data_IF_191414488663
#
_entry.id   IF_191414488663
#
_cell.length_a   1.000
_cell.length_b   1.000
_cell.length_c   1.000
_cell.angle_alpha   90.00
_cell.angle_beta   90.00
_cell.angle_gamma   90.00
#
_symmetry.space_group_name_H-M   'P 1'
#
loop_
_entity.id
_entity.type
_entity.pdbx_description
1 polymer ?
#
# COMPACT_ATOMS: atom_id res chain seq x y z
N UNK A 1 -6.82 14.08 -24.20
CA UNK A 1 -6.82 13.20 -23.22
C UNK A 1 -5.08 12.50 -22.71
N UNK A 2 -4.53 13.05 -21.63
CA UNK A 2 -3.04 12.85 -21.37
C UNK A 2 -3.49 11.17 -21.40
N UNK A 3 -2.40 10.78 -21.82
CA UNK A 3 -1.74 9.67 -21.74
C UNK A 3 -1.85 8.95 -19.94
N UNK A 4 -2.04 8.47 -19.53
CA UNK A 4 -1.75 7.57 -18.30
C UNK A 4 -0.94 6.72 -18.21
N UNK A 5 0.57 7.41 -18.03
CA UNK A 5 1.73 5.70 -18.34
C UNK A 5 2.20 5.78 -17.18
N UNK A 6 2.01 5.05 -15.76
CA UNK A 6 2.68 4.87 -14.57
C UNK A 6 3.75 4.62 -14.69
N UNK A 7 4.37 4.05 -16.03
CA UNK A 7 6.07 3.80 -16.10
C UNK A 7 6.33 4.54 -16.22
N UNK A 8 6.25 5.96 -17.06
CA UNK A 8 6.73 6.90 -17.75
C UNK A 8 6.69 7.83 -16.26
N UNK A 9 5.36 7.80 -15.77
CA UNK A 9 5.26 8.45 -14.30
C UNK A 9 6.39 8.32 -13.38
N UNK A 10 6.70 7.15 -13.68
CA UNK A 10 7.84 6.66 -12.11
C UNK A 10 9.21 6.73 -13.37
N UNK A 11 9.10 7.29 -14.30
CA UNK A 11 11.26 6.86 -15.14
C UNK A 11 10.98 5.72 -15.33
N UNK A 12 10.14 4.46 -15.59
CA UNK A 12 10.86 3.09 -15.65
C UNK A 12 10.49 2.40 -17.26
N UNK A 13 11.22 1.54 -17.30
CA UNK A 13 11.09 0.53 -18.02
C UNK A 13 9.88 -0.83 -18.07
N UNK A 14 8.60 -0.96 -18.91
CA UNK A 14 8.11 -2.04 -18.68
C UNK A 14 8.75 -3.16 -17.93
N UNK A 15 9.74 -3.67 -18.47
CA UNK A 15 10.37 -4.81 -17.46
C UNK A 15 11.26 -4.33 -16.24
N UNK A 16 10.49 -2.94 -15.81
CA UNK A 16 11.14 -2.98 -14.36
C UNK A 16 10.60 -3.66 -13.20
N UNK A 17 11.36 -4.23 -12.24
CA UNK A 17 11.19 -4.99 -10.99
C UNK A 17 10.57 -4.37 -10.13
N UNK A 18 10.01 -5.20 -8.98
CA UNK A 18 9.29 -4.68 -7.93
C UNK A 18 10.20 -3.82 -7.20
N UNK A 19 11.44 -3.80 -6.51
CA UNK A 19 12.67 -3.28 -6.55
C UNK A 19 12.53 -1.51 -7.05
N UNK A 20 12.70 -1.74 -8.43
CA UNK A 20 13.16 -0.78 -9.15
C UNK A 20 11.62 0.43 -9.12
N UNK A 21 10.31 -0.26 -8.89
CA UNK A 21 9.00 0.34 -8.86
C UNK A 21 9.19 1.29 -7.19
N UNK A 22 9.20 0.56 -6.31
CA UNK A 22 9.36 1.41 -5.31
C UNK A 22 10.52 2.22 -5.22
N UNK A 23 11.69 2.08 -5.56
CA UNK A 23 12.89 2.83 -5.63
C UNK A 23 12.55 4.47 -6.23
N UNK A 24 12.05 4.03 -7.46
CA UNK A 24 11.67 5.38 -8.59
C UNK A 24 10.26 6.20 -7.94
N UNK A 25 9.14 4.85 -7.25
CA UNK A 25 8.08 6.01 -6.22
C UNK A 25 8.86 6.75 -5.44
N UNK A 26 9.80 6.57 -4.49
CA UNK A 26 10.40 7.27 -3.30
C UNK A 26 10.96 8.25 -4.08
N UNK A 27 11.76 8.47 -5.25
CA UNK A 27 11.88 9.66 -5.76
C UNK A 27 11.24 10.53 -6.34
N UNK A 28 10.34 9.95 -6.87
CA UNK A 28 9.40 10.72 -7.57
C UNK A 28 8.71 11.68 -6.32
N UNK A 29 7.95 11.08 -4.81
CA UNK A 29 7.28 11.26 -4.25
C UNK A 29 7.91 12.39 -3.89
N UNK A 30 9.48 12.76 -3.60
CA UNK A 30 10.21 13.59 -2.82
C UNK A 30 10.46 14.76 -3.91
N UNK A 31 10.39 14.58 -5.28
CA UNK A 31 10.14 15.82 -5.94
C UNK A 31 8.37 16.46 -6.63
N UNK A 32 8.36 15.78 -6.50
CA UNK A 32 6.58 15.85 -6.86
C UNK A 32 5.38 16.57 -5.50
N UNK A 33 6.41 16.26 -4.28
CA UNK A 33 5.13 16.94 -3.45
C UNK A 33 4.98 18.14 -3.59
N UNK A 34 3.91 18.99 -2.78
CA UNK A 34 3.54 20.82 -3.06
C UNK A 34 4.52 21.40 -2.78
N UNK A 35 4.57 20.82 -1.05
CA UNK A 35 5.28 21.89 -0.09
C UNK A 35 6.75 21.86 -0.48
N UNK A 36 7.25 20.82 -1.79
CA UNK A 36 8.42 21.96 -2.36
C UNK A 36 8.53 21.89 -3.29
N UNK A 37 7.24 22.97 -3.54
CA UNK A 37 7.10 23.24 -5.13
C UNK A 37 6.89 22.18 -6.43
N UNK A 38 6.38 21.09 -5.58
CA UNK A 38 5.91 20.20 -6.76
C UNK A 38 4.04 20.45 -6.71
N UNK A 39 3.77 19.84 -8.04
CA UNK A 39 2.33 19.76 -8.03
C UNK A 39 1.11 18.93 -7.46
N UNK A 40 0.30 19.26 -7.42
CA UNK A 40 -0.88 18.26 -6.53
C UNK A 40 -1.36 17.12 -7.48
N UNK A 41 -1.21 17.67 -8.70
CA UNK A 41 -1.59 16.64 -9.86
C UNK A 41 -0.93 15.60 -10.02
N UNK A 42 0.33 15.98 -10.44
CA UNK A 42 1.35 15.32 -10.50
C UNK A 42 1.89 14.29 -9.66
N UNK A 43 2.11 14.52 -8.08
CA UNK A 43 1.73 13.85 -6.90
C UNK A 43 1.00 12.90 -7.06
N UNK A 44 0.03 13.29 -7.35
CA UNK A 44 -1.43 11.92 -7.44
C UNK A 44 -1.26 11.19 -8.05
N UNK A 45 -0.48 11.49 -9.61
CA UNK A 45 -0.24 10.90 -10.58
C UNK A 45 0.95 9.78 -10.40
N UNK A 46 1.88 10.08 -9.68
CA UNK A 46 3.03 9.14 -9.01
C UNK A 46 2.44 8.27 -8.17
N UNK A 47 1.53 8.34 -7.22
CA UNK A 47 0.80 7.37 -6.41
C UNK A 47 -0.09 6.55 -6.70
N UNK A 48 -0.51 7.26 -7.97
CA UNK A 48 -1.62 5.84 -8.55
C UNK A 48 -0.57 5.46 -9.38
N UNK A 49 0.05 5.67 -10.36
CA UNK A 49 1.40 5.30 -11.10
C UNK A 49 2.04 3.57 -9.87
N UNK A 50 2.30 4.39 -8.53
CA UNK A 50 2.81 3.31 -7.92
C UNK A 50 2.01 1.85 -7.49
N UNK A 51 0.30 2.57 -6.62
CA UNK A 51 -0.51 1.72 -6.82
C UNK A 51 -0.70 0.55 -7.69
N UNK A 52 -0.77 1.22 -8.87
CA UNK A 52 -1.10 0.32 -10.12
C UNK A 52 0.02 -0.69 -10.20
N UNK A 53 1.53 -0.09 -10.16
CA UNK A 53 2.35 -1.02 -10.70
C UNK A 53 2.72 -2.28 -9.59
N UNK A 54 2.54 -1.49 -8.16
CA UNK A 54 2.94 -2.34 -6.76
C UNK A 54 2.22 -3.98 -6.73
N UNK A 55 1.38 -3.62 -7.06
CA UNK A 55 0.04 -4.68 -7.09
C UNK A 55 0.68 -5.67 -8.28
N UNK A 56 0.83 -7.08 -8.02
CA UNK A 56 1.61 -7.95 -9.49
C UNK A 56 0.19 -8.08 -10.54
N UNK A 57 -1.16 -8.40 -10.15
CA UNK A 57 -2.42 -8.60 -10.22
C UNK A 57 -2.79 -7.54 -11.25
N UNK A 58 -2.71 -5.84 -10.41
CA UNK A 58 -3.16 -4.84 -11.35
C UNK A 58 -2.40 -4.84 -12.13
N UNK A 59 -0.78 -4.51 -11.94
CA UNK A 59 0.13 -4.35 -12.93
C UNK A 59 -0.14 -5.39 -14.39
N UNK A 60 -0.26 -6.57 -13.99
CA UNK A 60 -0.55 -7.98 -14.73
C UNK A 60 -1.82 -7.33 -15.75
N UNK A 61 -2.91 -7.02 -15.27
CA UNK A 61 -4.21 -6.25 -16.26
C UNK A 61 -3.95 -5.25 -17.08
N UNK A 62 -2.77 -4.51 -16.48
CA UNK A 62 -2.52 -3.07 -17.39
C UNK A 62 -1.86 -3.54 -18.50
N UNK A 63 -0.99 -4.30 -18.20
CA UNK A 63 0.23 -4.53 -18.85
C UNK A 63 -0.03 -5.70 -20.32
N UNK A 64 -1.81 -6.03 -19.67
CA UNK A 64 -2.26 -7.25 -21.35
C UNK A 64 -3.01 -6.06 -21.62
N UNK A 65 -4.07 -5.36 -20.66
CA UNK A 65 -5.05 -5.10 -21.42
C UNK A 65 -5.31 -3.11 -21.67
N UNK A 66 -4.05 -2.51 -20.67
CA UNK A 66 -4.03 -1.15 -20.71
C UNK A 66 -5.27 -0.39 -20.14
N UNK A 67 -5.92 -1.23 -19.65
CA UNK A 67 -7.09 -0.99 -18.76
C UNK A 67 -6.44 -0.19 -17.40
N UNK A 68 -6.80 1.28 -16.75
CA UNK A 68 -6.50 1.41 -15.41
C UNK A 68 -7.88 1.61 -15.21
N UNK A 69 -7.72 0.89 -13.21
CA UNK A 69 -8.92 0.47 -12.68
C UNK A 69 -8.50 2.25 -11.67
N UNK A 70 -9.77 3.16 -12.30
CA UNK A 70 -9.59 4.48 -12.13
C UNK A 70 -10.36 4.69 -11.18
N UNK A 71 -10.93 3.77 -10.18
CA UNK A 71 -11.90 3.72 -8.84
C UNK A 71 -10.84 2.89 -7.37
N UNK A 72 -9.78 2.26 -7.86
CA UNK A 72 -9.11 2.25 -6.76
C UNK A 72 -8.26 3.50 -6.37
N UNK A 73 -8.03 4.18 -7.62
CA UNK A 73 -7.26 5.29 -8.01
C UNK A 73 -7.44 6.44 -7.37
N UNK A 74 -8.83 6.79 -7.41
CA UNK A 74 -9.70 8.22 -6.59
C UNK A 74 -9.36 7.92 -4.91
N UNK A 75 -9.59 6.46 -4.48
CA UNK A 75 -9.30 6.59 -3.14
C UNK A 75 -8.19 6.69 -2.70
N UNK A 76 -6.96 6.32 -3.48
CA UNK A 76 -5.34 6.43 -2.76
C UNK A 76 -5.11 7.47 -1.77
N UNK A 77 -5.73 9.18 -2.50
CA UNK A 77 -5.48 9.93 -1.61
C UNK A 77 -6.28 9.80 -0.05
N UNK A 78 -7.78 9.48 -0.28
CA UNK A 78 -8.47 9.33 1.13
C UNK A 78 -7.88 8.26 1.93
N UNK A 79 -7.34 7.24 1.33
CA UNK A 79 -6.89 6.22 1.74
C UNK A 79 -5.60 6.49 2.35
N UNK A 80 -4.76 7.31 2.00
CA UNK A 80 -3.44 7.95 2.77
C UNK A 80 -3.63 8.73 4.01
N UNK A 81 -4.93 9.63 4.05
CA UNK A 81 -5.42 9.95 4.71
C UNK A 81 -6.08 9.75 5.84
N UNK A 82 -6.80 8.40 5.65
CA UNK A 82 -7.46 7.28 6.57
C UNK A 82 -6.23 7.06 7.08
N UNK A 83 -5.14 6.36 6.74
CA UNK A 83 -4.10 5.84 7.44
C UNK A 83 -3.25 6.52 8.15
N UNK A 84 -2.84 8.04 7.58
CA UNK A 84 -2.42 8.63 8.67
C UNK A 84 -3.04 9.51 9.68
N UNK A 85 -4.42 9.22 9.90
CA UNK A 85 -5.25 9.29 11.20
C UNK A 85 -5.09 8.26 11.90
N UNK A 86 -5.36 6.95 11.64
CA UNK A 86 -5.26 5.95 12.46
C UNK A 86 -3.70 5.80 13.00
N UNK A 87 -2.86 6.09 12.61
CA UNK A 87 -1.27 6.86 13.06
C UNK A 87 -1.27 7.17 13.50
N UNK A 88 -2.03 8.35 13.46
CA UNK A 88 -2.21 9.14 14.82
C UNK A 88 -2.50 8.86 16.29
N UNK A 89 -3.60 7.68 16.02
CA UNK A 89 -4.26 7.51 16.92
C UNK A 89 -3.15 6.33 17.87
N UNK A 90 -2.70 5.70 16.86
CA UNK A 90 -1.78 4.40 17.37
C UNK A 90 -0.52 5.28 18.07
N UNK A 91 -0.35 6.59 17.29
CA UNK A 91 1.00 7.38 18.05
C UNK A 91 0.84 8.05 19.81
N UNK A 92 -0.38 8.01 19.37
CA UNK A 92 -1.26 8.34 20.85
C UNK A 92 -1.23 7.76 21.99
N UNK A 93 -2.27 6.47 21.28
CA UNK A 93 -2.04 5.47 22.58
C UNK A 93 -0.65 4.62 22.71
N UNK A 94 0.37 4.29 22.03
CA UNK A 94 1.91 4.19 21.74
C UNK A 94 1.98 5.41 23.39
N UNK A 95 2.04 6.64 23.19
CA UNK A 95 2.42 7.65 24.00
C UNK A 95 1.65 7.42 25.36
N UNK A 96 0.53 7.34 25.16
CA UNK A 96 -0.12 7.04 27.02
C UNK A 96 -0.06 6.12 27.01
N UNK A 97 0.39 4.55 26.38
CA UNK A 97 0.83 3.52 26.89
C UNK A 97 1.97 3.69 28.03
N UNK A 98 2.98 4.45 27.11
CA UNK A 98 4.12 4.46 27.87
C UNK A 98 4.74 5.53 28.81
N UNK A 99 3.30 6.49 29.16
CA UNK A 99 3.21 7.62 30.14
C UNK A 99 3.82 8.47 29.89
N UNK A 100 4.10 8.99 28.66
CA UNK A 100 5.05 10.05 28.00
C UNK A 100 3.87 11.25 28.50
N UNK A 101 4.92 12.23 28.73
CA UNK A 101 4.41 13.65 28.77
C UNK A 101 3.65 14.47 27.56
N UNK A 102 2.38 14.21 26.95
CA UNK A 102 1.90 14.46 25.90
C UNK A 102 2.38 16.02 25.43
N UNK A 103 2.87 16.72 26.55
CA UNK A 103 3.08 18.21 26.04
C UNK A 103 4.17 18.05 25.49
N UNK A 104 5.19 17.29 25.68
CA UNK A 104 6.63 17.55 25.33
C UNK A 104 6.65 16.27 24.17
N UNK A 105 6.05 15.38 23.92
CA UNK A 105 6.16 14.45 22.62
C UNK A 105 6.45 15.49 21.48
N UNK A 106 7.40 14.96 20.30
CA UNK A 106 7.19 14.64 19.27
C UNK A 106 6.66 14.02 18.47
N UNK A 107 5.30 13.91 18.25
CA UNK A 107 3.99 13.82 17.49
C UNK A 107 4.91 12.90 16.06
N UNK A 108 5.28 13.72 15.32
CA UNK A 108 6.19 13.30 13.95
C UNK A 108 6.80 12.29 13.91
N UNK A 109 7.38 12.05 14.82
CA UNK A 109 8.52 10.77 15.84
C UNK A 109 7.57 9.70 15.74
N UNK A 110 6.81 10.14 16.65
CA UNK A 110 5.77 8.84 17.25
C UNK A 110 4.88 8.21 16.00
N UNK A 111 4.19 9.53 15.39
CA UNK A 111 4.08 8.67 13.77
C UNK A 111 4.78 7.84 12.94
N UNK A 112 5.33 8.06 13.19
CA UNK A 112 6.81 7.82 11.78
C UNK A 112 6.97 6.15 12.39
N UNK A 113 7.00 6.19 13.80
CA UNK A 113 7.26 4.64 14.58
C UNK A 113 5.91 3.89 14.50
N UNK A 114 4.72 4.59 14.47
CA UNK A 114 3.41 4.24 14.22
C UNK A 114 3.35 3.17 12.86
N UNK A 115 3.67 4.21 12.06
CA UNK A 115 3.72 3.65 10.73
C UNK A 115 4.63 2.56 10.31
N UNK A 116 6.26 2.84 11.19
CA UNK A 116 7.13 1.95 10.51
C UNK A 116 6.78 0.22 11.32
N UNK A 117 6.06 0.64 12.83
CA UNK A 117 5.55 -0.67 13.05
C UNK A 117 4.15 -1.28 12.53
N UNK A 118 3.57 -0.75 12.13
CA UNK A 118 2.08 -1.01 10.98
C UNK A 118 2.54 -1.69 9.86
N UNK A 119 3.76 -0.95 9.25
CA UNK A 119 4.47 -1.52 7.90
C UNK A 119 4.60 -2.89 8.07
N UNK A 120 5.62 -3.25 9.29
CA UNK A 120 6.39 -4.39 9.19
C UNK A 120 5.57 -5.14 10.13
N UNK A 121 4.26 -5.18 10.28
CA UNK A 121 3.53 -6.45 10.71
C UNK A 121 2.43 -6.54 9.64
N UNK A 122 2.19 -5.59 8.71
CA UNK A 122 1.06 -5.53 7.74
C UNK A 122 1.81 -6.47 6.57
N UNK A 123 3.49 -6.38 6.45
CA UNK A 123 4.65 -7.25 5.99
C UNK A 123 4.79 -8.42 5.99
N UNK A 124 4.75 -8.94 7.35
CA UNK A 124 4.39 -10.43 8.19
C UNK A 124 2.99 -10.89 7.82
N UNK A 125 2.26 -10.21 8.32
CA UNK A 125 0.59 -11.25 8.22
C UNK A 125 0.59 -11.04 6.01
N UNK A 126 1.07 -10.12 5.52
CA UNK A 126 1.16 -10.58 3.63
C UNK A 126 2.13 -11.69 3.88
N UNK A 127 3.11 -11.94 4.39
CA UNK A 127 4.03 -12.89 3.87
C UNK A 127 3.69 -14.20 4.70
N UNK A 128 2.66 -14.64 5.81
CA UNK A 128 2.06 -15.77 6.47
C UNK A 128 0.64 -15.88 5.53
N UNK A 129 0.06 -15.20 4.80
CA UNK A 129 -1.15 -15.35 3.97
C UNK A 129 -0.30 -15.84 2.71
N UNK A 130 0.67 -15.39 2.29
CA UNK A 130 0.59 -16.07 0.84
C UNK A 130 1.27 -17.33 1.33
N UNK A 131 2.21 -17.65 2.29
CA UNK A 131 2.41 -18.82 2.01
C UNK A 131 1.57 -19.82 3.13
N UNK A 132 0.38 -19.42 3.74
CA UNK A 132 -1.13 -20.11 3.92
C UNK A 132 -1.42 -20.61 2.72
N UNK A 133 -1.65 -19.91 1.33
CA UNK A 133 -2.07 -19.82 0.29
C UNK A 133 -1.54 -20.92 -0.56
N UNK A 134 0.18 -20.84 -0.51
CA UNK A 134 0.80 -22.10 -1.27
C UNK A 134 0.89 -23.31 -0.51
N UNK A 135 0.16 -23.34 0.70
CA UNK A 135 0.17 -24.69 1.11
C UNK A 135 -1.25 -25.20 1.13
N UNK A 136 -2.19 -24.45 1.09
CA UNK A 136 -3.47 -24.90 0.60
C UNK A 136 -3.71 -25.20 -0.84
N UNK A 137 -3.05 -24.65 -1.66
CA UNK A 137 -2.81 -25.04 -3.25
C UNK A 137 -2.33 -26.48 -3.27
N UNK A 138 -0.99 -26.65 -2.54
CA UNK A 138 -0.46 -27.77 -2.55
C UNK A 138 -0.98 -29.11 -1.74
N UNK A 139 -1.96 -28.65 -0.87
CA UNK A 139 -3.27 -30.14 -0.48
C UNK A 139 -4.17 -29.89 -1.59
N UNK A 140 -4.57 -28.89 -2.01
CA UNK A 140 -5.84 -29.14 -2.91
C UNK A 140 -5.08 -30.13 -4.19
N UNK A 141 -3.81 -29.75 -4.43
CA UNK A 141 -3.34 -30.65 -5.76
C UNK A 141 -2.86 -32.15 -5.33
N UNK A 142 -3.24 -32.22 -3.93
CA UNK A 142 -3.48 -33.82 -3.92
C UNK A 142 -4.53 -34.07 -3.18
N UNK A 143 -5.62 -33.51 -3.14
CA UNK A 143 -6.93 -34.03 -3.39
C UNK A 143 -7.94 -34.00 -4.06
N UNK A 144 -8.20 -35.22 -4.89
CA UNK A 144 -8.80 -35.80 -6.09
C UNK A 144 -9.25 -37.08 -6.02
N UNK A 145 -10.57 -36.81 -6.67
CA UNK A 145 -11.57 -38.25 -7.10
C UNK A 145 -10.71 -39.19 -8.26
N UNK A 146 -10.54 -40.29 -7.78
CA UNK A 146 -9.88 -41.15 -9.46
C UNK A 146 -11.26 -41.27 -10.23
N UNK A 147 -12.01 -40.80 -10.25
CA UNK A 147 -12.88 -40.63 -11.43
C UNK A 147 -13.71 -39.60 -11.68
N UNK A 148 -12.25 -38.28 -11.26
CA UNK A 148 -12.06 -36.88 -11.86
C UNK A 148 -13.77 -36.33 -11.65
N UNK A 149 -14.50 -36.55 -10.58
CA UNK A 149 -15.80 -35.77 -10.41
C UNK A 149 -14.92 -34.79 -9.29
N UNK A 150 -16.19 -33.61 -9.03
CA UNK A 150 -15.51 -32.96 -8.31
C UNK A 150 -15.60 -33.18 -6.63
N UNK A 151 -14.94 -32.62 -5.87
CA UNK A 151 -14.47 -32.58 -4.61
C UNK A 151 -15.20 -32.08 -3.69
N UNK A 152 -15.90 -31.97 -2.19
CA UNK A 152 -16.08 -31.38 -1.34
C UNK A 152 -15.25 -30.68 -0.81
N UNK A 153 -14.35 -31.28 -0.48
CA UNK A 153 -13.15 -31.04 -0.12
C UNK A 153 -12.10 -30.00 -0.62
N UNK A 154 -12.40 -30.27 -1.85
CA UNK A 154 -11.46 -29.47 -3.41
C UNK A 154 -12.52 -27.63 -3.32
N UNK A 155 -13.90 -28.16 -3.38
CA UNK A 155 -14.58 -26.83 -3.16
C UNK A 155 -14.30 -25.85 -2.07
N UNK A 156 -14.30 -26.25 -1.21
CA UNK A 156 -13.83 -25.90 0.24
C UNK A 156 -12.47 -24.88 0.46
N UNK A 157 -11.55 -26.14 -0.02
CA UNK A 157 -10.10 -25.20 -0.20
C UNK A 157 -10.14 -24.27 -1.16
N UNK A 158 -10.75 -23.99 -2.54
CA UNK A 158 -10.64 -23.15 -3.22
C UNK A 158 -11.61 -21.79 -2.76
N UNK A 159 -12.62 -22.07 -2.01
CA UNK A 159 -13.25 -20.98 -1.17
C UNK A 159 -12.44 -20.45 -0.51
N UNK A 160 -11.45 -21.19 0.53
CA UNK A 160 -10.46 -20.74 1.66
C UNK A 160 -9.55 -20.07 0.61
N UNK A 161 -8.69 -20.49 -0.44
CA UNK A 161 -7.89 -19.75 -1.09
C UNK A 161 -8.04 -18.54 -1.85
N UNK A 162 -9.42 -18.84 -2.23
CA UNK A 162 -9.97 -17.50 -2.35
C UNK A 162 -10.37 -16.54 -1.74
N UNK A 163 -10.74 -16.61 -0.52
CA UNK A 163 -10.98 -15.97 0.37
C UNK A 163 -9.35 -15.11 0.98
N UNK A 164 -8.18 -15.72 1.02
CA UNK A 164 -7.25 -15.68 1.74
C UNK A 164 -6.35 -14.69 0.85
N UNK A 165 -6.85 -15.00 -0.92
CA UNK A 165 -5.82 -14.07 -1.96
C UNK A 165 -6.55 -12.94 -1.80
N UNK A 166 -7.86 -12.69 -1.71
CA UNK A 166 -8.46 -11.40 -1.49
C UNK A 166 -7.92 -10.60 -0.43
N UNK A 167 -8.05 -11.46 1.20
CA UNK A 167 -7.05 -10.95 2.17
C UNK A 167 -5.72 -10.28 1.71
N UNK A 168 -4.84 -11.22 1.03
CA UNK A 168 -3.82 -10.81 0.66
C UNK A 168 -3.27 -9.94 -0.57
N UNK A 169 -4.07 -9.35 -1.01
CA UNK A 169 -4.49 -8.66 -2.00
C UNK A 169 -4.76 -7.27 -1.40
N UNK A 170 -5.28 -7.54 -0.07
CA UNK A 170 -5.69 -5.98 0.64
C UNK A 170 -4.59 -5.73 1.18
N UNK A 171 -3.66 -6.55 2.06
CA UNK A 171 -2.89 -6.52 2.91
C UNK A 171 -1.98 -5.90 1.64
N UNK A 172 -1.36 -6.46 0.81
CA UNK A 172 -0.34 -5.57 -0.40
C UNK A 172 -0.85 -4.42 -0.49
N UNK A 173 -2.49 -3.86 -0.78
CA UNK A 173 -2.29 -2.32 -0.80
C UNK A 173 -2.22 -1.59 0.36
N UNK A 174 -2.28 -2.43 1.48
CA UNK A 174 -2.26 -1.51 2.62
C UNK A 174 -0.63 -1.61 3.12
N UNK A 175 0.27 -2.16 2.53
CA UNK A 175 1.71 -1.93 2.92
C UNK A 175 2.16 -0.79 1.91
N UNK A 176 1.58 -0.67 0.51
CA UNK A 176 1.72 0.29 -0.46
C UNK A 176 1.44 2.06 0.22
N UNK A 177 0.39 1.81 0.97
CA UNK A 177 -0.08 3.02 1.72
C UNK A 177 0.43 3.16 2.55
N UNK A 178 0.98 2.52 3.40
CA UNK A 178 1.63 2.79 4.60
C UNK A 178 3.46 2.87 3.97
N UNK A 179 3.90 2.29 2.91
CA UNK A 179 5.31 2.71 2.53
C UNK A 179 5.37 4.43 1.92
N UNK A 180 4.16 4.69 1.29
CA UNK A 180 3.38 6.12 1.20
C UNK A 180 3.65 7.06 2.49
N UNK A 181 3.09 6.75 3.38
CA UNK A 181 2.83 7.56 4.71
C UNK A 181 4.46 7.64 4.90
N UNK A 182 5.10 6.40 5.27
CA UNK A 182 6.46 6.85 5.89
C UNK A 182 7.23 7.97 5.52
N UNK A 183 6.74 7.93 3.54
CA UNK A 183 7.63 8.74 2.68
C UNK A 183 6.94 10.56 3.08
N UNK A 184 5.97 10.45 3.42
CA UNK A 184 5.22 11.44 3.65
C UNK A 184 5.34 11.94 4.75
N UNK A 185 5.40 11.31 5.99
CA UNK A 185 5.61 12.02 7.50
C UNK A 185 7.62 12.30 7.50
N UNK A 186 8.10 11.47 6.53
CA UNK A 186 9.52 11.70 6.55
C UNK A 186 9.49 13.51 6.04
N UNK A 187 8.37 13.96 5.34
CA UNK A 187 8.58 15.43 4.44
C UNK A 187 8.37 16.51 5.96
N UNK A 188 7.73 16.36 6.98
CA UNK A 188 7.21 17.28 7.87
C UNK A 188 8.26 17.04 9.04
N UNK A 189 8.77 18.17 9.52
CA UNK A 189 9.40 18.79 10.70
C UNK A 189 8.44 19.04 11.91
N UNK A 190 7.48 19.22 11.86
CA UNK A 190 6.69 19.93 12.98
C UNK A 190 4.93 19.12 13.16
N UNK A 191 4.44 19.43 13.93
CA UNK A 191 2.90 18.93 13.36
C UNK A 191 2.09 19.80 13.04
N UNK A 192 2.58 21.03 13.08
CA UNK A 192 1.81 23.05 12.40
C UNK A 192 2.11 22.54 11.16
N UNK A 193 3.38 22.21 10.71
CA UNK A 193 3.61 21.86 9.14
C UNK A 193 2.45 20.66 8.48
N UNK A 194 2.96 19.53 9.10
CA UNK A 194 1.35 18.29 8.72
C UNK A 194 0.39 19.10 8.63
N UNK A 195 -0.30 19.46 9.71
CA UNK A 195 -1.40 20.12 9.72
C UNK A 195 -1.82 21.10 8.84
N UNK A 196 -1.28 22.05 8.26
CA UNK A 196 -0.87 22.92 7.35
C UNK A 196 -1.06 22.30 6.40
N UNK A 197 -0.38 21.14 5.44
CA UNK A 197 -0.34 20.79 4.53
C UNK A 197 -1.72 19.59 4.27
N UNK A 198 -2.01 19.17 5.32
CA UNK A 198 -3.63 18.65 4.90
C UNK A 198 -4.77 19.35 5.34
N UNK A 199 -4.62 20.24 5.69
CA UNK A 199 -5.52 21.31 5.51
C UNK A 199 -5.62 22.14 3.95
N UNK A 200 -4.23 22.45 3.42
CA UNK A 200 -4.83 23.06 2.07
C UNK A 200 -4.52 22.20 1.01
N UNK A 201 -4.87 20.95 1.07
CA UNK A 201 -4.82 19.88 0.17
C UNK A 201 -6.37 19.80 -0.97
N UNK A 202 -7.49 20.27 -0.49
CA UNK A 202 -8.44 20.72 -0.45
C UNK A 202 -8.60 21.70 -1.77
#
# INVERSE_FOLDING_TARGET
>A
MAFFDPYALLGLARSASEAAIKSAYRKAVQTAHPDRGGDTDSFIAIVRAFGLLSDPDSRRLYDTTGIIDDEGVRNARADVRVILADMFDAAVQSAVASRLDLSSVNFIEQMQEAVRAGLSETRQDHKRIGSEIEGLNALRARIHRPDGEENLFVIRLDQQITAKATELAQLGRRVVLLETAVVELGNYQSETELITALETAD
#
